data_IF_731879797568
#
_entry.id   IF_731879797568
#
_cell.length_a   1.000
_cell.length_b   1.000
_cell.length_c   1.000
_cell.angle_alpha   90.00
_cell.angle_beta   90.00
_cell.angle_gamma   90.00
#
_symmetry.space_group_name_H-M   'P 1'
#
loop_
_entity.id
_entity.type
_entity.pdbx_description
1 polymer ?
#
# COMPACT_ATOMS: atom_id res chain seq x y z
N UNK A 1 19.18 -29.13 5.92
CA UNK A 1 18.37 -27.94 6.12
C UNK A 1 17.29 -28.72 7.54
N UNK A 2 17.03 -28.97 8.72
CA UNK A 2 16.19 -29.59 9.19
C UNK A 2 14.96 -29.24 8.62
N UNK A 3 13.92 -30.04 8.93
CA UNK A 3 12.26 -29.42 8.78
C UNK A 3 11.80 -28.69 9.54
N UNK A 4 10.77 -27.67 9.30
CA UNK A 4 9.82 -27.27 11.04
C UNK A 4 9.54 -28.33 11.57
N UNK A 5 9.49 -28.18 12.54
CA UNK A 5 8.31 -29.12 13.58
C UNK A 5 6.67 -28.43 13.44
N UNK A 6 6.00 -29.61 13.17
CA UNK A 6 4.72 -29.06 13.09
C UNK A 6 4.14 -27.80 14.03
N UNK A 7 4.24 -28.21 15.27
CA UNK A 7 4.22 -26.66 16.21
C UNK A 7 4.47 -25.65 15.79
N UNK A 8 5.76 -25.44 15.52
CA UNK A 8 6.69 -24.38 14.81
C UNK A 8 5.58 -23.75 13.62
N UNK A 9 5.04 -24.76 12.47
CA UNK A 9 4.61 -24.50 11.34
C UNK A 9 3.01 -23.87 11.85
N UNK A 10 2.39 -24.42 12.98
CA UNK A 10 1.42 -24.50 13.29
C UNK A 10 1.08 -22.49 14.39
N UNK A 11 2.65 -22.31 15.15
CA UNK A 11 2.65 -21.32 15.41
C UNK A 11 2.78 -20.12 14.37
N UNK A 12 3.90 -20.57 13.56
CA UNK A 12 3.73 -19.12 12.80
C UNK A 12 2.62 -18.95 11.34
N UNK A 13 1.81 -20.42 11.24
CA UNK A 13 0.35 -19.94 10.50
C UNK A 13 -0.80 -18.62 11.51
N UNK A 14 -0.42 -19.18 12.74
CA UNK A 14 -1.40 -18.32 13.75
C UNK A 14 -1.04 -17.07 13.61
N UNK A 15 0.11 -16.50 13.94
CA UNK A 15 1.01 -15.52 13.71
C UNK A 15 0.78 -14.65 12.25
N UNK A 16 0.45 -15.35 11.14
CA UNK A 16 0.28 -14.89 10.03
C UNK A 16 -1.44 -14.67 10.18
N UNK A 17 -2.02 -15.39 10.57
CA UNK A 17 -3.66 -14.79 10.42
C UNK A 17 -3.56 -13.64 11.48
N UNK A 18 -2.93 -13.28 12.37
CA UNK A 18 -2.96 -12.68 13.39
C UNK A 18 -1.84 -10.96 12.87
N UNK A 19 -1.95 -11.49 11.80
CA UNK A 19 -0.93 -9.91 11.09
C UNK A 19 -1.97 -9.78 10.13
N UNK A 20 -2.90 -10.44 9.68
CA UNK A 20 -4.07 -10.68 8.19
C UNK A 20 -5.00 -9.55 8.53
N UNK A 21 -5.23 -8.22 9.33
CA UNK A 21 -6.02 -7.79 10.35
C UNK A 21 -7.06 -6.82 8.62
N UNK A 22 -8.24 -7.00 8.48
CA UNK A 22 -8.92 -6.40 7.96
C UNK A 22 -9.10 -5.00 8.19
N UNK A 23 -9.64 -4.05 7.20
CA UNK A 23 -9.20 -2.80 7.10
C UNK A 23 -11.25 -2.89 8.38
N UNK A 24 -10.87 -2.09 9.28
CA UNK A 24 -11.79 -1.40 10.52
C UNK A 24 -13.33 -1.35 9.49
N UNK A 25 -14.34 -2.06 9.89
CA UNK A 25 -15.74 -2.10 9.27
C UNK A 25 -16.22 -0.79 8.59
N UNK A 26 -15.56 0.61 9.64
CA UNK A 26 -16.19 1.96 9.54
C UNK A 26 -15.39 2.28 8.03
N UNK A 27 -14.37 1.60 7.86
CA UNK A 27 -13.55 2.28 6.33
C UNK A 27 -14.37 1.98 5.22
N UNK A 28 -14.18 3.23 4.48
CA UNK A 28 -14.98 3.02 3.17
C UNK A 28 -14.64 2.62 1.82
N UNK A 29 -14.69 1.21 1.65
CA UNK A 29 -14.46 0.72 0.86
C UNK A 29 -13.77 1.81 -1.05
N UNK A 30 -12.46 1.27 -1.76
CA UNK A 30 -12.27 2.12 -2.95
C UNK A 30 -12.37 0.82 -3.90
N UNK A 31 -13.23 1.26 -4.78
CA UNK A 31 -12.87 -0.21 -6.47
C UNK A 31 -12.42 0.31 -7.73
N UNK A 32 -11.71 -0.08 -8.10
CA UNK A 32 -12.08 -0.19 -9.22
C UNK A 32 -13.32 -0.75 -10.30
N UNK A 33 -13.73 0.30 -10.77
CA UNK A 33 -15.64 -0.17 -11.13
C UNK A 33 -14.90 -0.77 -13.15
N UNK A 34 -15.51 -1.61 -12.95
CA UNK A 34 -15.37 -2.47 -14.66
C UNK A 34 -16.96 -2.62 -15.21
N UNK A 35 -17.28 -1.59 -16.17
CA UNK A 35 -18.51 -1.38 -16.41
C UNK A 35 -19.50 -2.52 -16.70
N UNK A 36 -19.30 -3.69 -16.30
CA UNK A 36 -20.36 -4.79 -16.12
C UNK A 36 -20.27 -5.29 -14.84
N UNK A 37 -20.57 -4.73 -13.74
CA UNK A 37 -21.01 -5.06 -12.65
C UNK A 37 -19.95 -5.69 -11.70
N UNK A 38 -18.51 -6.29 -12.57
CA UNK A 38 -17.20 -6.57 -11.50
C UNK A 38 -16.46 -5.07 -10.78
N UNK A 39 -16.48 -5.07 -9.30
CA UNK A 39 -15.91 -4.11 -8.68
C UNK A 39 -14.59 -4.93 -8.07
N UNK A 40 -13.30 -4.33 -8.78
CA UNK A 40 -12.54 -5.21 -7.85
C UNK A 40 -11.71 -4.05 -6.37
N UNK A 41 -12.08 -4.58 -5.38
CA UNK A 41 -11.21 -3.90 -4.17
C UNK A 41 -9.86 -3.44 -3.90
N UNK A 42 -9.87 -2.22 -4.24
CA UNK A 42 -8.13 -1.56 -4.40
C UNK A 42 -7.61 -0.98 -3.42
N UNK A 43 -8.66 -0.52 -1.99
CA UNK A 43 -8.33 -0.10 -1.04
C UNK A 43 -9.40 0.40 -0.11
N UNK A 44 -9.36 1.30 1.22
CA UNK A 44 -10.10 0.98 2.05
C UNK A 44 -9.55 3.07 2.51
N UNK A 45 -10.78 3.97 2.84
CA UNK A 45 -10.30 4.99 3.24
C UNK A 45 -10.98 5.29 4.53
N UNK A 46 -9.78 5.55 5.33
CA UNK A 46 -10.74 6.17 6.56
C UNK A 46 -12.06 6.91 6.78
N UNK A 47 -12.96 7.10 7.56
CA UNK A 47 -14.11 7.69 7.43
C UNK A 47 -13.75 9.37 7.69
N UNK A 48 -12.99 9.36 8.39
CA UNK A 48 -12.65 10.69 8.70
C UNK A 48 -11.94 11.92 7.70
N UNK A 49 -11.74 10.59 6.39
CA UNK A 49 -11.05 11.80 4.99
C UNK A 49 -12.68 11.82 4.34
N UNK A 50 -13.44 11.43 4.10
CA UNK A 50 -15.08 11.33 3.56
C UNK A 50 -15.52 12.92 3.18
N UNK A 51 -15.40 13.86 4.54
CA UNK A 51 -15.81 14.96 4.39
C UNK A 51 -15.15 15.88 3.45
N UNK A 52 -13.67 15.56 3.23
CA UNK A 52 -13.27 16.41 2.52
C UNK A 52 -12.81 16.09 0.84
N UNK A 53 -13.45 14.62 0.79
CA UNK A 53 -13.09 13.81 -0.81
C UNK A 53 -14.93 14.61 -0.97
N UNK A 54 -15.61 14.68 -0.73
CA UNK A 54 -16.86 15.20 -0.85
C UNK A 54 -17.12 16.81 -1.25
N UNK A 55 -15.99 17.32 -0.58
CA UNK A 55 -15.98 18.69 -0.53
C UNK A 55 -15.37 18.90 -2.00
N UNK A 56 -14.46 18.19 -2.88
CA UNK A 56 -13.72 17.75 -3.97
C UNK A 56 -14.64 17.96 -5.03
N UNK A 57 -15.76 16.94 -4.92
CA UNK A 57 -16.25 16.31 -5.59
C UNK A 57 -17.41 17.06 -5.80
N UNK A 58 -17.83 17.90 -4.69
CA UNK A 58 -19.09 19.33 -5.03
C UNK A 58 -18.49 20.17 -5.49
N UNK A 59 -16.60 20.92 -5.35
CA UNK A 59 -16.38 21.58 -6.33
C UNK A 59 -16.78 21.91 -7.76
N UNK A 60 -15.74 20.12 -7.99
CA UNK A 60 -15.48 20.01 -9.49
C UNK A 60 -15.82 18.83 -10.10
N UNK A 61 -16.29 18.44 -11.30
CA UNK A 61 -16.35 17.35 -11.25
C UNK A 61 -14.26 16.21 -11.79
N UNK A 62 -14.27 15.07 -11.05
CA UNK A 62 -13.47 14.43 -10.78
C UNK A 62 -13.22 13.22 -12.20
N UNK A 63 -12.40 13.37 -12.79
CA UNK A 63 -12.82 12.58 -13.86
C UNK A 63 -12.28 11.03 -13.42
N UNK A 64 -12.92 9.69 -14.13
CA UNK A 64 -12.91 8.13 -14.15
C UNK A 64 -13.10 8.32 -12.06
N UNK A 65 -13.37 8.88 -11.19
CA UNK A 65 -14.17 8.98 -10.05
C UNK A 65 -15.27 9.20 -9.69
N UNK A 66 -16.14 8.21 -8.96
CA UNK A 66 -17.27 8.81 -8.25
C UNK A 66 -17.40 8.12 -6.85
N UNK A 67 -17.58 9.31 -6.06
CA UNK A 67 -17.95 8.82 -4.41
C UNK A 67 -19.75 9.10 -4.63
N UNK A 68 -19.82 7.80 -3.41
CA UNK A 68 -21.32 7.56 -2.92
C UNK A 68 -21.12 7.32 -1.43
N UNK A 69 -22.26 7.17 -1.15
CA UNK A 69 -22.42 7.13 0.38
C UNK A 69 -21.69 5.83 1.15
N UNK A 70 -21.60 4.65 -0.21
CA UNK A 70 -21.14 3.34 1.09
C UNK A 70 -19.42 3.28 0.29
N UNK A 71 -19.03 3.88 -1.26
CA UNK A 71 -18.05 3.39 -1.97
C UNK A 71 -17.03 4.76 -2.41
N UNK A 72 -15.86 4.56 -2.69
CA UNK A 72 -15.40 5.57 -3.74
C UNK A 72 -15.10 4.68 -4.80
N UNK A 73 -16.06 4.91 -6.18
CA UNK A 73 -15.50 3.90 -7.55
C UNK A 73 -14.69 4.61 -8.56
N UNK A 74 -13.42 4.52 -8.83
CA UNK A 74 -12.89 4.60 -9.72
C UNK A 74 -12.91 3.44 -10.91
N UNK A 75 -13.63 4.29 -12.40
CA UNK A 75 -13.88 3.34 -13.44
C UNK A 75 -12.30 3.54 -13.88
N UNK A 76 -11.94 2.25 -14.23
CA UNK A 76 -10.81 1.49 -15.26
C UNK A 76 -10.42 2.53 -16.00
N UNK A 77 -9.61 3.54 -16.75
CA UNK A 77 -9.06 3.89 -17.82
C UNK A 77 -7.58 3.54 -18.42
N UNK A 78 -7.19 4.55 -19.11
CA UNK A 78 -5.87 4.13 -19.22
C UNK A 78 -5.01 4.37 -17.94
N UNK A 79 -3.97 3.83 -17.71
CA UNK A 79 -3.18 3.86 -16.18
C UNK A 79 -2.32 5.13 -16.10
N UNK A 80 -2.08 6.36 -17.38
CA UNK A 80 -2.16 7.60 -17.11
C UNK A 80 -3.14 8.66 -16.23
N UNK A 81 -4.53 8.45 -17.05
CA UNK A 81 -5.29 8.90 -16.47
C UNK A 81 -6.11 8.41 -15.16
N UNK A 82 -5.83 7.22 -14.59
CA UNK A 82 -5.88 6.68 -13.51
C UNK A 82 -4.99 7.72 -12.29
N UNK A 83 -3.71 7.21 -12.68
CA UNK A 83 -2.59 8.04 -12.08
C UNK A 83 -2.93 9.55 -11.97
N UNK A 84 -3.52 9.92 -13.09
CA UNK A 84 -3.55 11.72 -12.93
C UNK A 84 -5.07 11.68 -11.48
N UNK A 85 -6.10 11.36 -12.01
CA UNK A 85 -7.30 11.17 -11.13
C UNK A 85 -6.58 10.97 -9.96
N UNK A 86 -5.97 10.07 -9.78
CA UNK A 86 -5.48 9.39 -8.07
C UNK A 86 -4.69 10.71 -7.66
N UNK A 87 -3.96 11.12 -8.53
CA UNK A 87 -3.29 12.57 -7.67
C UNK A 87 -3.98 13.65 -7.24
N UNK A 88 -4.62 13.69 -8.36
CA UNK A 88 -5.83 14.64 -7.81
C UNK A 88 -6.35 14.92 -6.58
N UNK A 89 -6.95 13.62 -6.33
CA UNK A 89 -7.68 13.20 -4.70
C UNK A 89 -6.78 13.51 -3.67
N UNK A 90 -4.86 12.76 -3.80
CA UNK A 90 -3.73 12.98 -3.39
C UNK A 90 -3.68 14.11 -2.73
N UNK A 91 -3.60 15.04 -3.79
CA UNK A 91 -3.19 16.61 -3.51
C UNK A 91 -3.94 17.29 -2.54
N UNK A 92 -5.38 17.27 -2.83
CA UNK A 92 -6.56 17.26 -2.36
C UNK A 92 -6.06 17.25 -0.49
N UNK A 93 -6.37 16.04 -0.30
CA UNK A 93 -5.92 15.50 0.77
C UNK A 93 -4.37 15.85 1.61
N UNK A 94 -3.58 16.34 0.60
CA UNK A 94 -2.27 16.55 1.46
C UNK A 94 -3.08 18.18 1.28
N UNK A 95 -3.58 18.73 1.34
CA UNK A 95 -3.50 20.42 1.12
C UNK A 95 -4.50 20.46 2.18
N UNK A 96 -4.93 19.63 2.82
CA UNK A 96 -5.96 19.74 4.36
C UNK A 96 -5.07 18.87 4.92
N UNK A 97 -3.51 18.26 5.02
CA UNK A 97 -2.42 18.18 6.07
C UNK A 97 -3.38 16.42 6.68
N UNK A 98 -3.78 15.92 5.28
CA UNK A 98 -4.33 14.16 5.73
C UNK A 98 -3.01 12.97 4.95
N UNK A 99 -1.97 13.74 4.26
CA UNK A 99 -1.07 12.39 3.91
C UNK A 99 0.50 13.44 4.74
N UNK A 100 0.48 12.81 5.60
CA UNK A 100 1.87 13.27 6.27
C UNK A 100 3.06 12.17 5.62
N UNK A 101 4.43 12.84 5.29
CA UNK A 101 5.31 12.21 4.90
C UNK A 101 5.77 11.59 2.88
N UNK A 102 5.06 13.44 2.75
CA UNK A 102 5.45 13.22 0.93
C UNK A 102 6.95 13.39 1.02
N UNK A 103 7.29 12.60 -0.01
CA UNK A 103 8.42 12.20 -0.29
C UNK A 103 8.74 12.81 -2.30
N UNK A 104 7.81 12.85 -3.31
CA UNK A 104 7.62 12.93 -4.51
C UNK A 104 8.42 11.25 -4.91
N UNK A 105 8.07 10.39 -4.07
CA UNK A 105 8.45 8.79 -4.37
C UNK A 105 7.28 8.29 -5.05
N UNK A 106 7.22 7.66 -5.98
CA UNK A 106 5.71 7.02 -6.42
C UNK A 106 6.70 5.64 -6.36
N UNK A 107 4.86 4.95 -6.39
CA UNK A 107 4.84 3.51 -6.04
C UNK A 107 3.83 3.08 -7.14
N UNK A 108 4.04 2.02 -7.90
CA UNK A 108 2.84 1.80 -8.48
C UNK A 108 2.06 0.12 -7.60
N UNK A 109 0.55 0.40 -8.20
CA UNK A 109 -0.35 -0.27 -7.80
C UNK A 109 -0.70 -1.30 -8.64
N UNK A 110 -0.19 -2.49 -8.42
CA UNK A 110 0.23 -3.96 -9.21
C UNK A 110 -1.06 -5.46 -8.93
N UNK A 111 -1.53 -5.70 -9.93
CA UNK A 111 -2.23 -6.93 -9.50
C UNK A 111 -1.93 -8.01 -9.24
N UNK A 112 -2.16 -9.39 -8.69
CA UNK A 112 -1.68 -10.51 -8.98
C UNK A 112 -0.94 -11.03 -10.12
N UNK A 113 -1.14 -10.29 -10.88
CA UNK A 113 -0.88 -10.80 -12.53
C UNK A 113 0.77 -10.20 -12.52
N UNK A 114 1.11 -8.95 -12.37
CA UNK A 114 2.19 -7.81 -12.09
C UNK A 114 2.06 -6.77 -12.99
N UNK A 115 0.47 -6.78 -13.81
CA UNK A 115 -0.19 -5.63 -14.15
C UNK A 115 0.32 -4.42 -13.35
N UNK A 116 0.63 -3.13 -14.04
CA UNK A 116 0.89 -1.82 -13.29
C UNK A 116 -0.58 -1.40 -13.69
N UNK A 117 -1.35 -1.00 -13.30
CA UNK A 117 -2.82 -0.12 -13.36
C UNK A 117 -2.50 1.60 -12.73
N UNK A 118 -1.76 1.71 -11.75
CA UNK A 118 -1.56 3.41 -12.01
C UNK A 118 -0.26 3.65 -11.07
N UNK A 119 0.47 4.65 -10.85
CA UNK A 119 1.24 4.93 -9.99
C UNK A 119 0.65 6.00 -9.10
N UNK A 120 1.34 6.77 -7.89
CA UNK A 120 0.81 7.25 -6.95
C UNK A 120 1.52 7.52 -6.19
N UNK A 121 2.08 8.54 -5.67
CA UNK A 121 2.89 9.14 -4.32
C UNK A 121 2.61 8.29 -3.07
N UNK A 122 3.89 7.78 -2.73
CA UNK A 122 4.12 6.41 -1.92
C UNK A 122 3.10 6.86 -0.23
N UNK A 123 3.22 8.55 -0.03
CA UNK A 123 2.52 8.51 1.19
C UNK A 123 1.00 8.44 1.15
N UNK A 124 0.82 8.36 0.07
CA UNK A 124 -1.06 8.58 0.03
C UNK A 124 -1.61 6.88 -0.57
N UNK A 125 -0.29 5.81 -0.98
CA UNK A 125 -0.31 4.57 -0.87
C UNK A 125 -1.42 4.36 0.34
N UNK A 126 -0.56 4.56 1.86
CA UNK A 126 -1.31 4.10 2.92
C UNK A 126 -2.46 4.88 3.34
N UNK A 127 -2.65 6.78 3.09
CA UNK A 127 -4.36 7.23 3.25
C UNK A 127 -5.13 6.17 2.95
N UNK A 128 -4.89 5.74 1.47
CA UNK A 128 -6.45 5.25 0.67
C UNK A 128 -5.94 3.18 0.83
N UNK A 129 -5.15 3.60 1.92
CA UNK A 129 -4.95 1.71 1.89
C UNK A 129 -4.98 0.67 0.99
N UNK A 130 -4.16 1.07 0.25
CA UNK A 130 -3.36 0.80 -1.30
C UNK A 130 -2.97 -0.28 -1.09
N UNK A 131 -2.62 -1.07 -1.90
CA UNK A 131 -1.88 -2.62 -1.56
C UNK A 131 -0.22 -2.03 -2.30
N UNK A 132 0.65 -1.65 -1.36
CA UNK A 132 2.08 -1.61 -2.19
C UNK A 132 3.22 -3.16 -1.86
N UNK A 133 3.98 -3.06 -3.07
CA UNK A 133 5.24 -3.99 -2.68
C UNK A 133 6.24 -3.62 -1.91
N UNK A 134 7.30 -4.68 -1.30
CA UNK A 134 8.24 -4.30 -0.89
C UNK A 134 9.31 -5.53 -1.26
N UNK A 135 10.53 -4.93 -0.68
CA UNK A 135 11.66 -5.96 -1.11
C UNK A 135 12.24 -6.52 0.20
N UNK A 136 11.93 -7.77 0.46
CA UNK A 136 12.91 -8.01 1.99
C UNK A 136 13.71 -8.81 1.67
N UNK A 137 15.18 -8.45 2.25
CA UNK A 137 16.52 -9.64 2.39
C UNK A 137 16.73 -9.95 3.79
N UNK A 138 16.66 -11.09 3.28
CA UNK A 138 17.64 -12.04 4.56
C UNK A 138 18.76 -13.17 4.19
N UNK A 139 19.71 -12.08 5.04
CA UNK A 139 21.25 -12.08 5.04
C UNK A 139 21.24 -13.82 6.47
N UNK A 140 21.86 -14.90 5.24
CA UNK A 140 22.13 -15.91 6.59
C UNK A 140 23.54 -16.40 5.74
N UNK A 141 24.15 -17.15 6.99
CA UNK A 141 25.67 -17.27 7.60
C UNK A 141 25.50 -18.51 7.54
N UNK A 142 27.32 -18.84 6.78
CA UNK A 142 27.66 -20.46 6.73
C UNK A 142 27.04 -21.40 8.05
N UNK A 143 26.84 -21.27 9.20
CA UNK A 143 26.50 -21.47 10.43
C UNK A 143 25.16 -21.78 10.28
N UNK A 144 24.02 -21.55 9.50
CA UNK A 144 22.86 -21.52 8.92
C UNK A 144 21.92 -20.45 10.42
N UNK A 145 22.67 -19.48 10.34
CA UNK A 145 22.48 -18.15 11.37
C UNK A 145 21.70 -17.26 10.65
N UNK A 146 20.73 -16.10 11.00
CA UNK A 146 20.72 -15.40 9.94
C UNK A 146 20.48 -14.21 10.61
N UNK A 147 20.79 -12.95 9.83
CA UNK A 147 21.20 -11.51 10.34
C UNK A 147 19.97 -10.70 10.56
N UNK A 148 20.11 -10.44 11.42
CA UNK A 148 18.49 -9.52 12.07
C UNK A 148 19.21 -7.76 12.14
N UNK A 149 18.63 -7.14 11.03
CA UNK A 149 19.06 -5.57 11.72
C UNK A 149 17.86 -5.14 13.09
N UNK A 150 18.27 -4.12 13.95
CA UNK A 150 17.31 -3.52 15.14
C UNK A 150 16.98 -2.12 14.34
N UNK A 151 15.92 -1.76 14.11
CA UNK A 151 14.84 -0.79 13.77
C UNK A 151 15.73 0.54 14.56
N UNK A 152 15.83 1.22 13.58
CA UNK A 152 16.19 2.74 15.28
C UNK A 152 14.99 3.34 15.50
N UNK A 153 15.37 3.84 16.84
CA UNK A 153 14.36 4.35 17.67
C UNK A 153 14.02 5.36 17.32
N UNK A 154 14.37 5.95 16.03
CA UNK A 154 13.43 7.44 15.46
C UNK A 154 12.60 6.93 14.39
N UNK A 155 12.44 5.63 13.84
CA UNK A 155 11.51 5.62 12.12
C UNK A 155 10.18 5.49 12.81
N UNK A 156 9.63 6.44 12.43
CA UNK A 156 7.69 6.42 12.76
C UNK A 156 7.41 5.76 12.56
N UNK A 157 7.83 4.19 12.44
CA UNK A 157 6.96 2.61 12.63
C UNK A 157 7.95 1.72 13.13
N UNK A 158 7.24 1.14 14.37
CA UNK A 158 7.92 0.20 14.81
C UNK A 158 9.18 0.47 14.90
N UNK A 159 9.48 1.50 15.77
CA UNK A 159 10.83 1.68 16.59
C UNK A 159 11.90 0.89 17.36
N UNK A 160 12.94 0.47 17.52
CA UNK A 160 13.53 -0.33 17.83
C UNK A 160 12.99 -1.81 18.29
N UNK A 161 12.05 -2.08 16.99
CA UNK A 161 11.80 -4.13 16.49
C UNK A 161 12.91 -4.35 15.88
N UNK A 162 12.93 -5.71 15.92
CA UNK A 162 14.04 -6.65 14.46
C UNK A 162 13.27 -6.39 13.45
N UNK A 163 14.11 -6.60 12.51
CA UNK A 163 14.02 -6.18 10.97
C UNK A 163 14.54 -7.23 10.28
N UNK A 164 14.31 -7.02 8.63
CA UNK A 164 15.05 -8.30 7.82
C UNK A 164 16.94 -7.33 8.06
N UNK A 165 17.26 -7.89 7.50
CA UNK A 165 19.08 -7.12 6.79
C UNK A 165 18.80 -6.09 6.01
N UNK A 166 18.10 -6.03 5.24
CA UNK A 166 17.61 -4.92 4.78
C UNK A 166 16.03 -5.23 4.21
N UNK A 167 15.01 -4.05 3.99
CA UNK A 167 13.87 -3.93 3.47
C UNK A 167 13.33 -2.82 2.79
N UNK A 168 12.96 -2.41 2.06
CA UNK A 168 12.52 -1.24 1.34
C UNK A 168 11.72 -1.43 0.65
N UNK A 169 10.17 -0.47 0.25
CA UNK A 169 9.36 -0.23 -0.56
C UNK A 169 9.88 -0.20 -2.22
N UNK A 170 9.29 -1.08 -2.70
CA UNK A 170 9.73 -0.91 -4.51
C UNK A 170 8.92 0.30 -5.22
N UNK A 171 9.75 1.46 -5.46
CA UNK A 171 9.33 2.53 -6.80
C UNK A 171 8.87 1.94 -7.78
N UNK A 172 7.68 2.54 -8.59
CA UNK A 172 7.21 2.51 -9.36
C UNK A 172 7.70 2.31 -10.73
N UNK A 173 9.16 3.00 -10.92
CA UNK A 173 9.97 2.56 -12.10
C UNK A 173 10.72 1.33 -12.07
N UNK A 174 11.22 1.23 -10.78
CA UNK A 174 12.03 -0.48 -10.13
C UNK A 174 11.17 -1.81 -10.17
N UNK A 175 12.63 -3.03 -10.62
CA UNK A 175 12.30 -3.88 -10.34
C UNK A 175 12.32 -4.06 -8.77
N UNK A 176 12.30 -5.99 -8.40
CA UNK A 176 12.53 -6.09 -6.96
C UNK A 176 13.63 -6.19 -6.86
N UNK A 177 14.55 -7.04 -8.03
CA UNK A 177 15.98 -6.88 -8.28
C UNK A 177 16.63 -5.13 -7.89
N UNK A 178 16.30 -4.38 -8.16
CA UNK A 178 16.91 -3.22 -8.07
C UNK A 178 16.43 -2.61 -7.34
N UNK A 179 15.33 -2.30 -6.49
CA UNK A 179 15.06 -2.48 -5.00
C UNK A 179 15.74 -3.09 -3.99
N UNK A 180 15.99 -4.35 -4.30
CA UNK A 180 16.98 -5.15 -3.24
C UNK A 180 18.30 -4.95 -3.59
N UNK A 181 18.90 -4.55 -4.43
CA UNK A 181 20.25 -3.57 -4.66
C UNK A 181 20.18 -2.24 -4.02
N UNK A 182 19.23 -1.62 -4.10
CA UNK A 182 19.31 0.21 -3.43
C UNK A 182 19.21 0.21 -1.89
N UNK A 183 18.81 -0.74 -1.24
CA UNK A 183 18.33 -1.11 0.10
C UNK A 183 19.51 -1.81 0.90
N UNK A 184 20.41 -2.61 0.03
CA UNK A 184 21.50 -3.29 0.54
C UNK A 184 23.19 -1.97 0.47
#
# INVERSE_FOLDING_TARGET
MSALSTSTIAALEEMLQNTARPAPADFMPIYFSRGNHENLLIGHLNPDFIPHLQELFKKQSVHLARMSHDCLSIQLGRPKELSATLSLLANHMRQGGFIPGWRNEEFAWVDQNGHKYFRLERAAFRTFGFRSMATHINGYTKADTIWLGRRSDNKPTDPGKLDNLAAGGISADETPWVSARREL
#
